data_IF_372501438348
#
_entry.id   IF_372501438348
#
_cell.length_a   1.000
_cell.length_b   1.000
_cell.length_c   1.000
_cell.angle_alpha   90.00
_cell.angle_beta   90.00
_cell.angle_gamma   90.00
#
_symmetry.space_group_name_H-M   'P 1'
#
loop_
_entity.id
_entity.type
_entity.pdbx_description
1 polymer ?
#
# COMPACT_ATOMS: atom_id res chain seq x y z
N UNK A 1 73.61 -171.57 -172.48
CA UNK A 1 71.91 -171.10 -171.82
C UNK A 1 72.26 -170.65 -170.22
N UNK A 2 73.37 -171.45 -169.70
CA UNK A 2 73.68 -171.28 -168.13
C UNK A 2 74.01 -169.05 -167.82
N UNK A 3 74.37 -168.43 -168.50
CA UNK A 3 74.47 -167.37 -168.70
C UNK A 3 73.54 -166.37 -168.34
N UNK A 4 72.08 -166.87 -168.55
CA UNK A 4 70.66 -166.18 -168.58
C UNK A 4 70.44 -166.11 -166.93
N UNK A 5 70.69 -167.02 -166.39
CA UNK A 5 70.31 -167.81 -165.32
C UNK A 5 70.89 -166.55 -164.07
N UNK A 6 71.99 -166.50 -164.25
CA UNK A 6 72.70 -165.61 -163.57
C UNK A 6 72.51 -164.07 -163.19
N UNK A 7 72.31 -163.61 -164.71
CA UNK A 7 71.71 -162.22 -164.17
C UNK A 7 70.30 -162.06 -163.92
N UNK A 8 69.89 -163.05 -163.83
CA UNK A 8 68.51 -163.06 -163.52
C UNK A 8 67.89 -163.07 -161.99
N UNK A 9 69.42 -163.80 -161.62
CA UNK A 9 69.74 -164.05 -160.13
C UNK A 9 70.04 -162.77 -159.76
N UNK A 10 70.72 -162.12 -159.95
CA UNK A 10 71.03 -160.48 -159.55
C UNK A 10 70.02 -159.65 -159.67
N UNK A 11 69.43 -159.60 -160.61
CA UNK A 11 68.36 -158.66 -160.69
C UNK A 11 66.95 -159.33 -159.44
N UNK A 12 66.79 -160.09 -159.32
CA UNK A 12 66.46 -160.57 -158.53
C UNK A 12 66.80 -160.51 -157.08
N UNK A 13 68.04 -160.74 -156.77
CA UNK A 13 68.74 -159.98 -154.96
C UNK A 13 68.27 -158.18 -155.37
N UNK A 14 68.50 -157.71 -156.48
CA UNK A 14 68.22 -156.11 -156.27
C UNK A 14 67.07 -155.79 -156.00
N UNK A 15 65.77 -156.67 -156.50
CA UNK A 15 64.66 -156.34 -156.19
C UNK A 15 64.44 -156.99 -155.04
N UNK A 16 64.88 -157.63 -154.29
CA UNK A 16 65.21 -158.02 -152.85
C UNK A 16 65.16 -157.08 -152.22
N UNK A 17 66.33 -156.57 -152.72
CA UNK A 17 67.38 -154.98 -151.52
C UNK A 17 66.43 -153.96 -151.85
N UNK A 18 65.68 -153.91 -153.10
CA UNK A 18 64.90 -152.33 -153.34
C UNK A 18 63.87 -153.03 -152.30
N UNK A 19 63.12 -153.94 -152.55
CA UNK A 19 61.69 -154.28 -151.82
C UNK A 19 62.08 -154.27 -150.39
N UNK A 20 62.92 -154.50 -149.88
CA UNK A 20 63.27 -154.12 -148.37
C UNK A 20 63.67 -152.55 -148.22
N UNK A 21 64.28 -152.29 -148.77
CA UNK A 21 64.31 -150.31 -148.20
C UNK A 21 63.26 -150.03 -148.16
N UNK A 22 62.26 -150.56 -149.83
CA UNK A 22 61.00 -149.99 -149.78
C UNK A 22 60.02 -150.07 -148.72
N UNK A 23 60.09 -151.24 -148.38
CA UNK A 23 59.31 -151.51 -146.84
C UNK A 23 59.82 -151.00 -145.98
N UNK A 24 61.05 -150.92 -145.38
CA UNK A 24 61.64 -149.96 -144.08
C UNK A 24 61.27 -148.44 -144.42
N UNK A 25 61.47 -148.11 -145.42
CA UNK A 25 60.60 -146.58 -145.88
C UNK A 25 59.26 -146.42 -145.20
N UNK A 26 58.49 -147.67 -145.98
CA UNK A 26 56.80 -147.71 -145.92
C UNK A 26 56.48 -147.44 -144.11
N UNK A 27 57.21 -148.22 -143.56
CA UNK A 27 57.70 -148.94 -141.85
C UNK A 27 57.95 -147.60 -141.03
N UNK A 28 58.91 -146.94 -141.82
CA UNK A 28 58.75 -145.44 -140.62
C UNK A 28 58.20 -144.70 -141.15
N UNK A 29 57.76 -144.22 -142.26
CA UNK A 29 56.29 -143.24 -142.86
C UNK A 29 55.39 -143.75 -141.82
N UNK A 30 54.85 -144.69 -141.63
CA UNK A 30 53.65 -145.33 -140.90
C UNK A 30 54.15 -145.00 -139.60
N UNK A 31 55.25 -145.51 -139.27
CA UNK A 31 55.68 -144.57 -137.67
C UNK A 31 55.59 -143.47 -137.17
N UNK A 32 55.91 -142.85 -138.60
CA UNK A 32 55.75 -140.75 -138.33
C UNK A 32 54.49 -140.98 -138.36
N UNK A 33 53.84 -140.92 -139.35
CA UNK A 33 52.33 -140.72 -139.35
C UNK A 33 51.53 -141.47 -138.19
N UNK A 34 51.82 -142.57 -137.35
CA UNK A 34 51.15 -142.62 -136.24
C UNK A 34 51.70 -141.85 -134.79
N UNK A 35 52.80 -141.15 -135.02
CA UNK A 35 53.46 -140.20 -134.15
C UNK A 35 53.15 -138.77 -134.47
N UNK A 36 52.67 -138.61 -135.66
CA UNK A 36 51.50 -137.49 -135.95
C UNK A 36 50.30 -137.57 -135.31
N UNK A 37 49.91 -138.90 -135.63
CA UNK A 37 48.15 -139.31 -135.19
C UNK A 37 48.02 -138.99 -133.60
N UNK A 38 48.80 -139.83 -133.22
CA UNK A 38 49.20 -139.76 -131.02
C UNK A 38 49.38 -137.96 -130.81
N UNK A 39 50.46 -137.22 -131.42
CA UNK A 39 50.48 -135.97 -131.16
C UNK A 39 49.37 -135.01 -131.30
N UNK A 40 48.53 -135.48 -132.20
CA UNK A 40 46.92 -134.23 -132.88
C UNK A 40 46.15 -134.79 -131.97
N UNK A 41 46.28 -136.25 -131.24
CA UNK A 41 44.68 -136.72 -130.14
C UNK A 41 45.61 -136.16 -128.91
N UNK A 42 46.73 -136.03 -128.42
CA UNK A 42 47.42 -135.52 -127.46
C UNK A 42 47.06 -133.63 -126.82
N UNK A 43 47.31 -132.95 -128.13
CA UNK A 43 46.84 -131.54 -128.54
C UNK A 43 45.46 -131.26 -128.41
N UNK A 44 44.37 -132.37 -128.91
CA UNK A 44 42.94 -132.31 -128.63
C UNK A 44 42.40 -132.60 -127.85
N UNK A 45 42.67 -133.40 -126.87
CA UNK A 45 42.88 -133.79 -125.41
C UNK A 45 43.07 -132.78 -124.80
N UNK A 46 43.74 -131.73 -124.93
CA UNK A 46 44.58 -130.47 -124.81
C UNK A 46 43.75 -129.62 -124.42
N UNK A 47 42.94 -129.28 -125.52
CA UNK A 47 42.20 -128.53 -125.91
C UNK A 47 40.96 -128.73 -125.13
N UNK A 48 40.51 -129.85 -125.59
CA UNK A 48 39.38 -130.70 -124.51
C UNK A 48 39.54 -130.24 -123.29
N UNK A 49 40.54 -130.43 -122.33
CA UNK A 49 41.04 -130.23 -121.08
C UNK A 49 40.77 -128.67 -120.83
N UNK A 50 41.40 -127.57 -121.55
CA UNK A 50 41.35 -126.72 -121.68
C UNK A 50 40.15 -125.85 -121.41
N UNK A 51 39.15 -126.28 -122.55
CA UNK A 51 37.55 -126.03 -123.06
C UNK A 51 36.93 -126.54 -121.37
N UNK A 52 36.88 -127.73 -120.99
CA UNK A 52 36.39 -128.39 -119.51
C UNK A 52 36.82 -127.28 -118.49
N UNK A 53 38.24 -126.82 -118.35
CA UNK A 53 38.72 -125.94 -116.94
C UNK A 53 37.89 -124.78 -117.61
N UNK A 54 37.74 -124.23 -118.60
CA UNK A 54 37.39 -122.73 -118.98
C UNK A 54 35.56 -122.28 -118.50
N UNK A 55 35.20 -123.70 -118.92
CA UNK A 55 33.32 -123.74 -118.70
C UNK A 55 33.47 -123.96 -117.00
N UNK A 56 34.17 -124.69 -116.25
CA UNK A 56 33.93 -124.56 -115.06
C UNK A 56 34.64 -123.36 -114.36
N UNK A 57 35.39 -122.38 -114.39
CA UNK A 57 36.03 -121.27 -114.03
C UNK A 57 34.23 -120.52 -114.63
N UNK A 58 33.38 -120.49 -115.69
CA UNK A 58 32.63 -119.90 -115.96
C UNK A 58 31.27 -120.34 -114.50
N UNK A 59 30.83 -121.72 -114.81
CA UNK A 59 30.15 -122.46 -113.80
C UNK A 59 30.65 -121.67 -112.45
N UNK A 60 32.13 -121.68 -111.93
CA UNK A 60 32.37 -120.98 -110.84
C UNK A 60 32.02 -119.50 -110.66
N UNK A 61 32.57 -118.67 -111.24
CA UNK A 61 31.82 -117.31 -111.26
C UNK A 61 30.54 -117.60 -111.59
N UNK A 62 29.80 -117.79 -112.24
CA UNK A 62 27.82 -117.96 -112.23
C UNK A 62 27.82 -118.61 -110.54
N UNK A 63 28.02 -119.43 -109.98
CA UNK A 63 27.97 -120.21 -109.02
C UNK A 63 28.09 -118.82 -107.78
N UNK A 64 29.48 -117.64 -107.31
CA UNK A 64 29.73 -117.33 -107.18
C UNK A 64 28.83 -115.92 -106.99
N UNK A 65 28.18 -115.71 -108.57
CA UNK A 65 27.25 -114.38 -108.88
C UNK A 65 26.06 -115.07 -107.87
N UNK A 66 25.57 -115.88 -107.70
CA UNK A 66 23.95 -116.77 -107.32
C UNK A 66 24.77 -116.57 -105.54
N UNK A 67 25.91 -117.17 -104.92
CA UNK A 67 25.68 -116.82 -103.19
C UNK A 67 26.06 -114.98 -103.81
N UNK A 68 26.08 -114.70 -103.97
CA UNK A 68 26.66 -112.88 -103.40
C UNK A 68 24.81 -112.03 -103.79
N UNK A 69 23.97 -112.86 -104.74
CA UNK A 69 22.78 -112.14 -105.23
C UNK A 69 22.18 -112.72 -103.92
N UNK A 70 22.46 -114.21 -103.08
CA UNK A 70 21.23 -114.89 -102.19
C UNK A 70 21.82 -113.80 -100.67
N UNK A 71 23.28 -113.47 -100.99
CA UNK A 71 23.50 -112.73 -99.66
C UNK A 71 23.05 -111.37 -99.68
N UNK A 72 23.18 -110.93 -100.57
CA UNK A 72 22.50 -109.53 -100.89
C UNK A 72 20.67 -109.88 -100.63
N UNK A 73 20.38 -110.59 -101.29
CA UNK A 73 18.80 -110.87 -100.31
C UNK A 73 18.43 -111.21 -98.95
N UNK A 74 19.10 -111.90 -98.73
CA UNK A 74 19.13 -112.06 -97.20
C UNK A 74 19.95 -110.75 -95.76
N UNK A 75 20.76 -109.84 -96.68
CA UNK A 75 20.97 -108.56 -96.17
C UNK A 75 20.07 -107.52 -96.34
N UNK A 76 19.23 -107.91 -97.28
CA UNK A 76 18.12 -106.60 -97.69
C UNK A 76 16.95 -106.78 -96.94
N UNK A 77 16.32 -108.41 -96.59
CA UNK A 77 15.78 -108.92 -96.25
C UNK A 77 16.01 -108.74 -94.36
N UNK A 78 17.22 -108.44 -94.05
CA UNK A 78 17.74 -108.10 -92.64
C UNK A 78 17.52 -106.30 -91.87
N UNK A 79 17.47 -105.74 -93.28
CA UNK A 79 17.67 -104.41 -93.54
C UNK A 79 15.94 -103.62 -93.28
N UNK A 80 15.72 -104.68 -94.30
CA UNK A 80 13.87 -104.21 -94.09
C UNK A 80 13.42 -104.66 -92.62
N UNK A 81 13.83 -105.74 -92.19
CA UNK A 81 13.04 -106.01 -90.80
C UNK A 81 13.97 -105.23 -89.46
N UNK A 82 15.08 -104.55 -89.45
CA UNK A 82 15.88 -103.61 -88.70
C UNK A 82 15.07 -102.14 -88.95
N UNK A 83 14.44 -101.73 -90.37
CA UNK A 83 13.71 -100.65 -90.46
C UNK A 83 12.19 -100.92 -89.87
N UNK A 84 11.75 -102.16 -90.19
CA UNK A 84 10.54 -102.13 -89.62
C UNK A 84 10.10 -101.87 -87.99
N UNK A 85 11.56 -102.55 -87.13
CA UNK A 85 11.64 -102.71 -86.02
C UNK A 85 11.59 -100.69 -85.11
N UNK A 86 12.53 -100.14 -86.33
CA UNK A 86 12.74 -99.05 -86.13
C UNK A 86 11.43 -98.06 -86.04
N UNK A 87 10.65 -98.64 -87.24
CA UNK A 87 8.83 -97.89 -86.86
C UNK A 87 8.41 -98.04 -86.03
N UNK A 88 8.51 -99.48 -85.60
CA UNK A 88 8.07 -100.23 -84.49
C UNK A 88 8.35 -99.35 -83.34
N UNK A 89 9.30 -99.14 -82.68
CA UNK A 89 9.63 -98.91 -81.91
C UNK A 89 9.51 -97.38 -81.68
N UNK A 90 9.74 -96.29 -82.50
CA UNK A 90 9.52 -94.99 -82.79
C UNK A 90 7.97 -94.76 -82.18
N UNK A 91 7.07 -95.87 -82.83
CA UNK A 91 5.55 -95.64 -82.67
C UNK A 91 4.88 -95.98 -81.22
N UNK A 92 5.85 -96.84 -80.62
CA UNK A 92 5.40 -97.35 -79.24
C UNK A 92 5.94 -96.26 -78.15
N UNK A 93 7.39 -95.56 -79.03
CA UNK A 93 7.61 -94.30 -77.99
C UNK A 93 6.64 -93.37 -77.71
N UNK A 94 6.35 -92.97 -79.03
CA UNK A 94 5.25 -91.54 -79.06
C UNK A 94 3.92 -92.18 -78.38
N UNK A 95 3.50 -93.76 -78.18
CA UNK A 95 2.40 -93.85 -77.60
C UNK A 95 2.38 -93.98 -76.09
N UNK A 96 4.30 -93.90 -75.64
CA UNK A 96 4.30 -93.81 -74.19
C UNK A 96 4.53 -92.45 -74.19
N UNK A 97 5.01 -91.78 -74.66
CA UNK A 97 5.12 -90.23 -74.55
C UNK A 97 3.53 -89.77 -74.41
N UNK A 98 2.73 -89.89 -75.15
CA UNK A 98 0.78 -89.22 -75.07
C UNK A 98 0.82 -90.07 -73.96
N UNK A 99 0.48 -91.39 -73.37
CA UNK A 99 0.05 -91.65 -72.06
C UNK A 99 0.89 -91.09 -70.97
N UNK A 100 1.86 -90.27 -71.01
CA UNK A 100 2.92 -90.01 -70.27
C UNK A 100 2.22 -88.10 -69.99
N UNK A 101 1.86 -87.90 -71.21
CA UNK A 101 1.48 -86.11 -71.11
C UNK A 101 0.11 -86.52 -70.60
N UNK A 102 -0.95 -87.77 -70.93
CA UNK A 102 -1.95 -87.68 -70.62
C UNK A 102 -2.28 -87.64 -69.11
N UNK A 103 -1.26 -88.83 -68.75
CA UNK A 103 -1.11 -88.78 -67.24
C UNK A 103 -1.31 -87.75 -66.44
N UNK A 104 0.17 -86.60 -66.91
CA UNK A 104 0.38 -85.68 -66.57
C UNK A 104 -0.95 -84.65 -66.22
N UNK A 105 -1.25 -84.47 -67.37
CA UNK A 105 -2.61 -83.45 -67.90
C UNK A 105 -3.78 -84.11 -66.77
N UNK A 106 -4.17 -85.12 -66.45
CA UNK A 106 -5.13 -85.86 -65.87
C UNK A 106 -4.76 -85.21 -64.26
N UNK A 107 -3.72 -85.62 -63.77
CA UNK A 107 -3.24 -85.43 -62.46
C UNK A 107 -3.03 -83.78 -62.40
N UNK A 108 -3.06 -82.99 -63.54
CA UNK A 108 -2.76 -81.10 -62.96
C UNK A 108 -4.28 -80.65 -62.67
N UNK A 109 -4.89 -81.49 -63.91
CA UNK A 109 -6.64 -81.43 -63.85
C UNK A 109 -7.26 -81.57 -62.62
N UNK A 110 -7.21 -82.97 -61.69
CA UNK A 110 -6.91 -83.56 -60.72
C UNK A 110 -6.98 -82.53 -59.35
N UNK A 111 -5.48 -81.66 -59.85
CA UNK A 111 -4.66 -81.04 -58.66
C UNK A 111 -5.64 -79.74 -58.31
N UNK A 112 -5.86 -79.35 -59.71
CA UNK A 112 -6.82 -77.74 -59.89
C UNK A 112 -7.86 -77.67 -59.10
N UNK A 113 -8.95 -79.10 -59.52
CA UNK A 113 -10.37 -79.22 -59.08
C UNK A 113 -10.25 -79.88 -57.27
N UNK A 114 -9.00 -79.98 -56.89
CA UNK A 114 -9.08 -80.04 -55.49
C UNK A 114 -8.41 -78.78 -55.21
N UNK A 115 -7.77 -77.73 -55.35
CA UNK A 115 -7.19 -76.87 -55.07
C UNK A 115 -8.08 -75.55 -55.18
N UNK A 116 -9.26 -75.67 -56.35
CA UNK A 116 -10.61 -74.96 -56.24
C UNK A 116 -11.80 -75.32 -55.03
N UNK A 117 -11.37 -76.66 -54.87
CA UNK A 117 -12.51 -76.61 -53.77
C UNK A 117 -12.09 -76.52 -52.79
N UNK A 118 -10.32 -76.60 -52.35
CA UNK A 118 -9.82 -76.18 -50.93
C UNK A 118 -9.82 -74.58 -51.10
N UNK A 119 -10.06 -73.99 -52.07
CA UNK A 119 -10.16 -72.68 -51.65
C UNK A 119 -11.22 -72.13 -51.14
N UNK A 120 -12.40 -72.52 -52.17
CA UNK A 120 -14.06 -72.12 -51.63
C UNK A 120 -14.11 -72.67 -50.31
N UNK A 121 -13.92 -73.78 -49.87
CA UNK A 121 -14.07 -74.12 -48.31
C UNK A 121 -13.48 -73.17 -47.61
N UNK A 122 -12.17 -73.07 -47.41
CA UNK A 122 -11.62 -72.01 -47.20
C UNK A 122 -11.93 -70.44 -46.75
N UNK A 123 -12.61 -70.61 -48.08
CA UNK A 123 -13.53 -68.97 -48.16
C UNK A 123 -14.76 -68.63 -47.59
N UNK A 124 -15.61 -70.10 -47.56
CA UNK A 124 -16.73 -70.42 -46.93
C UNK A 124 -16.53 -70.21 -45.45
N UNK A 125 -15.33 -71.23 -44.58
CA UNK A 125 -14.93 -71.13 -43.26
C UNK A 125 -14.56 -69.44 -43.10
N UNK A 126 -13.92 -68.90 -44.07
CA UNK A 126 -13.45 -67.45 -43.51
C UNK A 126 -14.86 -66.34 -43.61
N UNK A 127 -15.95 -66.71 -44.42
CA UNK A 127 -16.88 -65.80 -44.53
C UNK A 127 -17.87 -66.10 -42.69
N UNK A 128 -17.50 -67.19 -42.79
CA UNK A 128 -18.42 -67.86 -41.42
C UNK A 128 -17.74 -67.54 -39.93
N UNK A 129 -16.69 -67.41 -40.07
CA UNK A 129 -15.81 -66.74 -39.27
C UNK A 129 -16.17 -65.10 -39.05
N UNK A 130 -16.15 -64.51 -39.98
CA UNK A 130 -15.88 -62.96 -40.19
C UNK A 130 -17.25 -62.61 -39.72
N UNK A 131 -18.43 -63.36 -40.40
CA UNK A 131 -20.43 -63.40 -39.65
C UNK A 131 -19.99 -62.92 -38.02
N UNK A 132 -19.58 -64.16 -37.56
CA UNK A 132 -19.91 -64.47 -35.65
C UNK A 132 -18.69 -63.47 -35.29
N UNK A 133 -17.42 -62.69 -36.08
CA UNK A 133 -16.97 -61.79 -35.76
C UNK A 133 -17.81 -60.41 -35.63
N UNK A 134 -18.64 -60.64 -36.79
CA UNK A 134 -19.91 -59.17 -36.89
C UNK A 134 -20.55 -58.90 -35.87
N UNK A 135 -21.19 -60.26 -35.61
CA UNK A 135 -22.67 -60.36 -34.29
C UNK A 135 -21.76 -60.07 -33.42
N UNK A 136 -20.40 -60.41 -32.99
CA UNK A 136 -19.64 -60.10 -31.86
C UNK A 136 -19.73 -59.07 -31.77
N UNK A 137 -19.61 -57.62 -32.82
CA UNK A 137 -19.00 -56.64 -32.38
C UNK A 137 -20.12 -55.81 -32.60
N UNK A 138 -21.62 -56.25 -33.12
CA UNK A 138 -22.71 -55.87 -32.84
C UNK A 138 -22.90 -55.96 -31.20
N UNK A 139 -22.85 -56.93 -30.94
CA UNK A 139 -23.36 -57.15 -29.41
C UNK A 139 -22.69 -56.02 -28.55
N UNK A 140 -21.49 -56.02 -28.82
CA UNK A 140 -20.21 -55.56 -28.25
C UNK A 140 -21.05 -53.97 -27.87
N UNK A 141 -21.14 -53.62 -29.58
CA UNK A 141 -21.69 -52.15 -29.37
C UNK A 141 -23.10 -51.66 -28.19
N UNK A 142 -23.90 -52.74 -29.40
CA UNK A 142 -25.04 -52.59 -28.41
C UNK A 142 -25.10 -52.34 -26.40
N UNK A 143 -24.21 -53.05 -26.02
CA UNK A 143 -23.94 -53.11 -24.41
C UNK A 143 -23.43 -52.18 -24.47
N UNK A 144 -22.21 -51.22 -25.16
CA UNK A 144 -21.49 -50.14 -25.13
C UNK A 144 -22.49 -48.80 -24.59
N UNK A 145 -23.42 -49.06 -25.88
CA UNK A 145 -24.56 -48.06 -25.87
C UNK A 145 -25.40 -48.24 -25.03
N UNK A 146 -25.73 -48.96 -24.32
CA UNK A 146 -26.61 -49.59 -23.11
C UNK A 146 -26.06 -48.46 -21.97
N UNK A 147 -24.88 -49.01 -21.84
CA UNK A 147 -24.06 -48.78 -20.52
C UNK A 147 -23.98 -47.12 -20.57
N UNK A 148 -23.50 -46.23 -21.71
CA UNK A 148 -23.42 -45.17 -21.98
C UNK A 148 -24.85 -44.51 -21.79
N UNK A 149 -26.29 -44.91 -22.16
CA UNK A 149 -27.49 -44.35 -21.68
C UNK A 149 -27.79 -44.49 -20.13
N UNK A 150 -27.38 -45.80 -19.79
CA UNK A 150 -27.54 -45.62 -18.07
C UNK A 150 -26.59 -44.78 -17.26
N UNK A 151 -24.89 -44.03 -18.25
CA UNK A 151 -24.34 -43.15 -17.16
C UNK A 151 -25.24 -42.10 -17.80
N UNK A 152 -25.61 -41.53 -18.92
CA UNK A 152 -26.07 -40.32 -19.39
C UNK A 152 -27.09 -40.44 -18.56
N UNK A 153 -28.21 -41.07 -18.10
CA UNK A 153 -29.18 -41.24 -17.10
C UNK A 153 -28.76 -40.66 -15.18
N UNK A 154 -27.49 -41.65 -14.92
CA UNK A 154 -27.16 -41.40 -14.22
C UNK A 154 -26.62 -39.74 -13.99
N UNK A 155 -26.18 -39.75 -15.19
CA UNK A 155 -25.45 -37.83 -14.65
C UNK A 155 -26.51 -37.22 -15.15
N UNK A 156 -27.08 -37.10 -15.52
CA UNK A 156 -28.47 -36.16 -15.91
C UNK A 156 -29.15 -36.31 -14.60
N UNK A 157 -29.26 -37.50 -13.28
CA UNK A 157 -29.67 -37.54 -12.07
C UNK A 157 -28.99 -36.58 -11.20
N UNK A 158 -27.76 -36.99 -11.08
CA UNK A 158 -26.91 -36.11 -10.73
C UNK A 158 -26.69 -34.84 -10.41
N UNK A 159 -26.75 -34.71 -12.16
CA UNK A 159 -27.17 -32.42 -12.97
C UNK A 159 -28.31 -32.06 -11.79
N UNK A 160 -29.51 -32.65 -11.81
CA UNK A 160 -30.72 -32.55 -11.12
C UNK A 160 -30.42 -32.38 -9.56
N UNK A 161 -29.94 -33.68 -9.04
CA UNK A 161 -29.32 -33.14 -7.74
C UNK A 161 -28.43 -32.20 -7.06
N UNK A 162 -27.56 -32.06 -8.22
CA UNK A 162 -26.57 -30.51 -7.75
C UNK A 162 -27.15 -28.88 -8.25
N UNK A 163 -28.58 -29.13 -9.28
CA UNK A 163 -28.71 -27.70 -8.97
C UNK A 163 -29.93 -27.63 -8.23
N UNK A 164 -30.44 -28.47 -7.39
CA UNK A 164 -31.15 -28.27 -6.33
C UNK A 164 -30.61 -28.03 -5.06
N UNK A 165 -29.27 -28.89 -4.90
CA UNK A 165 -28.20 -28.25 -3.95
C UNK A 165 -27.64 -27.17 -3.86
N UNK A 166 -27.35 -26.82 -5.56
CA UNK A 166 -27.21 -25.35 -5.79
C UNK A 166 -28.23 -24.07 -5.27
N UNK A 167 -29.38 -24.22 -5.29
CA UNK A 167 -30.45 -23.32 -5.25
C UNK A 167 -30.36 -23.25 -3.80
N UNK A 168 -30.10 -24.34 -2.83
CA UNK A 168 -30.61 -24.50 -1.73
C UNK A 168 -29.45 -24.14 -1.13
N UNK A 169 -27.94 -23.89 -1.29
CA UNK A 169 -26.99 -22.95 -1.21
C UNK A 169 -27.06 -22.19 -1.37
N UNK A 170 -27.55 -21.32 -2.45
CA UNK A 170 -27.69 -20.03 -2.75
C UNK A 170 -28.76 -19.09 -2.34
N UNK A 171 -30.05 -19.60 -1.55
CA UNK A 171 -31.12 -19.57 -0.51
C UNK A 171 -30.13 -19.16 1.09
N UNK A 172 -29.52 -20.35 1.40
CA UNK A 172 -28.65 -20.02 2.69
C UNK A 172 -28.03 -19.15 2.36
N UNK A 173 -26.92 -18.74 1.51
CA UNK A 173 -26.23 -17.48 1.27
C UNK A 173 -26.98 -16.40 1.25
N UNK A 174 -27.87 -15.89 0.75
CA UNK A 174 -28.91 -14.65 0.25
C UNK A 174 -29.57 -14.67 1.90
N UNK A 175 -29.98 -15.24 2.68
CA UNK A 175 -30.33 -15.34 4.22
C UNK A 175 -28.94 -14.87 5.25
N UNK A 176 -28.05 -15.62 5.10
CA UNK A 176 -26.44 -15.08 5.66
C UNK A 176 -26.32 -13.37 5.57
N UNK A 177 -26.78 -13.27 4.13
CA UNK A 177 -26.39 -11.79 3.74
C UNK A 177 -27.50 -10.99 4.51
N UNK A 178 -28.90 -11.65 4.19
CA UNK A 178 -29.72 -10.81 4.81
C UNK A 178 -29.66 -10.27 6.82
N UNK A 179 -29.44 -11.38 6.63
CA UNK A 179 -28.46 -11.13 8.33
C UNK A 179 -27.48 -10.60 8.89
N UNK A 180 -26.49 -10.68 7.89
CA UNK A 180 -25.63 -9.66 7.65
C UNK A 180 -25.61 -8.11 7.73
N UNK A 181 -26.71 -8.20 6.73
CA UNK A 181 -27.32 -6.09 6.67
C UNK A 181 -27.93 -5.99 8.23
N UNK A 182 -28.66 -6.51 8.40
CA UNK A 182 -29.60 -6.53 9.93
C UNK A 182 -28.76 -5.86 10.78
N UNK A 183 -27.65 -7.21 10.66
CA UNK A 183 -26.45 -6.80 12.31
C UNK A 183 -25.53 -5.71 12.00
N UNK A 184 -25.31 -5.04 10.72
CA UNK A 184 -24.33 -3.92 10.70
C UNK A 184 -25.72 -2.70 10.36
N UNK A 185 -26.59 -2.62 9.94
CA UNK A 185 -27.30 -1.36 10.34
C UNK A 185 -27.99 -1.76 11.82
N UNK A 186 -28.16 -2.23 12.60
CA UNK A 186 -27.76 -2.18 13.89
C UNK A 186 -26.41 -1.78 15.30
N UNK A 187 -25.27 -2.02 14.03
CA UNK A 187 -24.20 -1.74 14.94
C UNK A 187 -24.20 -0.11 14.88
N UNK A 188 -24.89 0.14 13.27
CA UNK A 188 -24.73 1.65 13.06
C UNK A 188 -25.75 2.66 13.95
N UNK A 189 -26.81 1.85 14.43
CA UNK A 189 -28.20 2.75 14.87
C UNK A 189 -27.35 2.27 16.55
N UNK A 190 -26.95 1.51 16.75
CA UNK A 190 -26.13 1.32 18.11
C UNK A 190 -24.87 2.86 18.40
N UNK A 191 -24.29 2.80 17.36
CA UNK A 191 -22.89 3.82 17.36
C UNK A 191 -23.35 5.59 17.26
N UNK A 192 -24.85 5.77 16.66
CA UNK A 192 -25.84 6.85 16.79
C UNK A 192 -26.41 6.71 18.12
N UNK A 193 -27.12 5.84 18.63
CA UNK A 193 -27.27 6.00 19.54
C UNK A 193 -26.21 6.81 21.05
N UNK A 194 -25.28 6.05 20.81
CA UNK A 194 -23.85 6.55 21.82
C UNK A 194 -23.52 7.68 21.74
N UNK A 195 -23.60 8.07 20.16
CA UNK A 195 -23.58 9.39 20.00
C UNK A 195 -24.58 10.34 20.55
N UNK A 196 -25.61 10.24 20.24
CA UNK A 196 -26.39 11.13 20.56
C UNK A 196 -26.92 11.11 22.58
N UNK A 197 -26.21 10.06 22.78
CA UNK A 197 -25.66 10.34 24.38
C UNK A 197 -24.60 10.81 24.95
N UNK A 198 -23.83 11.02 24.16
CA UNK A 198 -22.29 11.72 24.19
C UNK A 198 -23.06 12.91 24.32
N UNK A 199 -23.57 13.70 23.25
CA UNK A 199 -24.30 14.96 23.17
C UNK A 199 -25.01 15.49 24.38
N UNK A 200 -26.24 14.30 24.20
CA UNK A 200 -27.12 14.39 25.73
C UNK A 200 -26.22 15.24 26.97
N UNK A 201 -25.33 14.31 27.35
CA UNK A 201 -24.07 14.10 28.40
C UNK A 201 -23.60 15.58 28.61
N UNK A 202 -22.87 15.83 27.45
CA UNK A 202 -22.21 16.96 26.97
C UNK A 202 -23.08 18.34 27.26
N UNK A 203 -24.47 19.01 26.87
CA UNK A 203 -25.23 19.63 26.93
C UNK A 203 -25.47 19.67 28.69
N UNK A 204 -25.77 18.31 29.30
CA UNK A 204 -26.11 18.31 30.57
C UNK A 204 -24.93 19.05 30.65
N UNK A 205 -23.34 18.59 30.84
CA UNK A 205 -22.12 19.40 31.58
C UNK A 205 -22.01 20.58 31.06
N UNK A 206 -22.53 21.45 29.94
CA UNK A 206 -22.34 22.49 29.78
C UNK A 206 -23.47 23.60 30.81
N UNK A 207 -24.63 22.68 31.18
CA UNK A 207 -25.81 23.42 31.70
C UNK A 207 -25.22 23.53 33.52
N UNK A 208 -24.49 22.50 33.95
CA UNK A 208 -24.60 22.49 34.97
C UNK A 208 -22.99 22.99 35.52
N UNK A 209 -22.29 23.27 35.06
CA UNK A 209 -21.50 24.12 34.34
C UNK A 209 -21.65 25.90 34.52
N UNK A 210 -22.35 26.20 33.96
CA UNK A 210 -23.52 27.18 33.64
C UNK A 210 -24.09 27.19 35.12
N UNK A 211 -24.88 26.48 35.24
CA UNK A 211 -25.63 26.59 37.22
C UNK A 211 -24.09 26.89 38.16
N UNK A 212 -23.09 25.65 38.16
CA UNK A 212 -22.03 26.43 38.60
C UNK A 212 -22.17 27.92 38.66
N UNK A 213 -21.16 28.05 37.51
CA UNK A 213 -20.76 29.52 37.55
C UNK A 213 -21.86 30.70 37.96
N UNK A 214 -23.17 30.30 37.89
CA UNK A 214 -23.77 31.53 38.35
C UNK A 214 -23.49 31.34 39.76
N UNK A 215 -24.12 30.51 40.60
CA UNK A 215 -24.24 29.74 41.74
C UNK A 215 -23.19 30.67 42.35
N UNK A 216 -21.38 30.62 41.82
CA UNK A 216 -20.52 30.91 42.47
C UNK A 216 -20.58 32.03 42.53
N UNK A 217 -20.92 32.98 41.11
CA UNK A 217 -21.02 34.37 41.25
C UNK A 217 -22.13 35.29 42.13
N UNK A 218 -23.12 34.29 42.22
CA UNK A 218 -24.05 34.93 43.14
C UNK A 218 -23.58 34.80 44.67
N UNK A 219 -22.83 34.19 45.12
CA UNK A 219 -21.88 33.75 46.05
C UNK A 219 -20.62 34.88 46.34
N UNK A 220 -20.47 34.95 45.25
CA UNK A 220 -19.13 36.03 45.47
C UNK A 220 -19.99 37.55 45.49
N UNK A 221 -21.10 37.49 44.64
CA UNK A 221 -21.73 39.20 45.13
C UNK A 221 -22.38 39.78 46.39
N UNK A 222 -23.18 38.39 47.30
CA UNK A 222 -23.22 38.16 48.78
C UNK A 222 -22.07 38.54 49.46
N UNK A 223 -20.77 37.93 49.09
CA UNK A 223 -19.86 37.94 50.07
C UNK A 223 -19.20 39.53 49.94
N UNK A 224 -19.40 40.09 48.35
CA UNK A 224 -18.93 41.45 48.60
C UNK A 224 -20.16 42.45 48.94
N UNK A 225 -20.94 42.08 48.99
CA UNK A 225 -22.11 42.81 50.07
C UNK A 225 -22.19 42.86 51.46
N UNK A 226 -21.79 41.49 51.99
CA UNK A 226 -21.59 41.49 53.39
C UNK A 226 -20.37 42.08 53.50
N UNK A 227 -19.24 42.37 52.88
CA UNK A 227 -18.01 43.07 52.96
C UNK A 227 -17.97 44.74 53.01
N UNK A 228 -18.97 44.81 52.13
CA UNK A 228 -19.57 46.71 52.42
C UNK A 228 -20.26 46.68 53.40
N UNK A 229 -21.06 45.72 53.72
CA UNK A 229 -21.37 45.95 55.03
C UNK A 229 -21.23 45.98 56.54
N UNK A 230 -20.35 45.36 56.60
CA UNK A 230 -19.22 44.95 57.63
C UNK A 230 -18.05 46.28 57.62
N UNK A 231 -17.63 46.80 56.27
CA UNK A 231 -16.79 48.05 56.32
C UNK A 231 -17.75 49.36 56.55
N UNK A 232 -19.35 49.32 56.27
CA UNK A 232 -20.18 50.22 56.56
C UNK A 232 -20.03 50.50 57.95
N UNK A 233 -20.49 49.25 58.81
CA UNK A 233 -20.46 49.16 60.26
C UNK A 233 -19.39 49.51 61.12
N UNK A 234 -18.19 48.83 60.43
CA UNK A 234 -17.17 49.95 60.85
C UNK A 234 -16.64 51.33 60.52
N UNK A 235 -17.11 51.74 59.63
CA UNK A 235 -16.62 53.10 59.63
C UNK A 235 -18.00 53.90 60.42
N UNK A 236 -19.09 53.52 60.63
CA UNK A 236 -20.21 53.71 61.61
C UNK A 236 -19.87 53.80 63.48
N UNK A 237 -19.21 52.68 63.52
CA UNK A 237 -18.33 52.48 64.81
C UNK A 237 -17.47 53.38 65.12
N UNK A 238 -16.12 53.75 63.71
CA UNK A 238 -15.36 54.39 64.14
C UNK A 238 -16.03 55.78 63.89
N UNK A 239 -17.01 56.20 63.33
CA UNK A 239 -17.82 57.72 63.33
C UNK A 239 -18.24 58.26 64.72
N UNK A 240 -19.02 56.44 65.43
CA UNK A 240 -19.77 56.96 66.67
C UNK A 240 -18.47 56.91 67.60
N UNK A 241 -17.03 56.44 67.58
CA UNK A 241 -16.10 56.65 68.84
C UNK A 241 -15.34 58.11 68.34
N UNK A 242 -15.43 58.78 67.19
CA UNK A 242 -14.97 59.76 66.79
C UNK A 242 -15.90 60.85 67.19
N UNK A 243 -17.03 60.87 67.75
CA UNK A 243 -18.19 61.58 67.96
C UNK A 243 -18.11 61.86 69.18
N UNK A 244 -18.02 60.31 69.55
CA UNK A 244 -17.72 60.55 71.39
C UNK A 244 -16.49 61.10 71.87
N UNK A 245 -15.23 60.98 71.30
CA UNK A 245 -14.43 61.57 71.38
C UNK A 245 -14.21 63.14 71.28
N UNK A 246 -14.95 63.72 70.40
CA UNK A 246 -15.39 65.02 69.98
C UNK A 246 -16.01 65.65 71.54
N UNK A 247 -17.41 64.70 71.44
CA UNK A 247 -18.21 65.14 72.95
C UNK A 247 -17.36 65.01 74.22
N UNK A 248 -16.30 64.01 74.90
CA UNK A 248 -15.59 64.54 75.45
C UNK A 248 -14.32 65.51 75.95
N UNK A 249 -14.19 65.69 74.41
CA UNK A 249 -13.30 66.77 74.20
C UNK A 249 -13.68 68.31 74.90
N UNK A 250 -14.90 68.34 74.16
CA UNK A 250 -16.05 69.57 74.54
C UNK A 250 -16.22 69.55 75.70
N UNK A 251 -16.45 68.48 76.38
CA UNK A 251 -16.72 68.76 77.78
C UNK A 251 -15.70 68.78 78.72
N UNK A 252 -14.94 68.62 78.02
CA UNK A 252 -13.25 68.87 78.90
C UNK A 252 -13.58 70.65 78.49
N UNK A 253 -13.44 70.75 77.54
CA UNK A 253 -14.02 72.04 76.68
C UNK A 253 -14.06 73.02 77.79
N UNK A 254 -15.31 72.76 77.88
CA UNK A 254 -16.58 73.52 78.87
C UNK A 254 -15.97 73.28 80.60
N UNK A 255 -15.68 72.23 80.92
CA UNK A 255 -15.43 72.37 82.21
C UNK A 255 -14.03 73.27 82.31
N UNK A 256 -13.33 73.28 81.57
CA UNK A 256 -12.37 73.94 81.35
C UNK A 256 -12.33 75.78 81.58
N UNK A 257 -13.45 76.04 80.63
CA UNK A 257 -13.79 77.33 79.90
C UNK A 257 -14.50 77.66 81.76
N UNK A 258 -15.23 77.21 82.19
CA UNK A 258 -16.03 76.97 83.72
C UNK A 258 -14.92 77.46 84.62
N UNK A 259 -13.41 76.63 84.82
CA UNK A 259 -12.20 76.64 85.48
C UNK A 259 -11.76 78.07 85.45
N UNK A 260 -11.92 78.90 84.22
CA UNK A 260 -11.04 79.58 83.47
C UNK A 260 -12.25 81.02 84.18
N UNK A 261 -13.57 81.08 83.86
CA UNK A 261 -14.31 81.69 84.44
C UNK A 261 -14.24 81.90 86.11
N UNK A 262 -14.43 80.62 86.64
CA UNK A 262 -14.11 80.46 88.36
C UNK A 262 -13.20 81.31 89.09
N UNK A 263 -11.98 81.33 88.10
CA UNK A 263 -10.67 81.83 88.20
C UNK A 263 -10.49 83.20 87.95
N UNK A 264 -11.11 83.98 86.98
CA UNK A 264 -11.40 85.12 86.83
C UNK A 264 -12.36 85.68 87.82
N UNK A 265 -13.50 85.47 88.04
CA UNK A 265 -14.24 85.50 89.29
C UNK A 265 -13.80 86.05 90.80
N UNK A 266 -12.79 84.53 90.87
CA UNK A 266 -11.69 84.82 91.85
C UNK A 266 -11.01 85.91 91.72
N UNK A 267 -9.69 86.71 90.87
CA UNK A 267 -9.52 87.37 90.55
C UNK A 267 -9.96 88.98 90.70
N UNK A 268 -11.34 89.08 90.19
CA UNK A 268 -12.14 89.95 90.30
C UNK A 268 -12.68 90.53 92.01
N UNK A 269 -13.27 89.29 92.39
CA UNK A 269 -13.47 90.03 93.99
C UNK A 269 -12.03 89.98 94.69
N UNK A 270 -11.37 89.45 94.75
CA UNK A 270 -9.79 89.99 95.02
C UNK A 270 -9.32 91.38 94.84
N UNK A 271 -9.65 91.62 93.76
CA UNK A 271 -9.46 93.10 92.95
C UNK A 271 -10.43 94.26 93.95
N UNK A 272 -11.68 93.83 94.00
CA UNK A 272 -12.58 94.59 94.31
C UNK A 272 -12.37 94.35 95.88
N UNK A 273 -12.14 93.35 96.83
CA UNK A 273 -11.40 93.67 98.19
C UNK A 273 -10.21 94.68 98.70
N UNK A 274 -9.55 94.73 97.51
CA UNK A 274 -8.38 95.35 97.61
C UNK A 274 -8.56 96.93 97.02
N UNK A 275 -9.52 97.45 96.47
CA UNK A 275 -9.94 98.43 96.45
C UNK A 275 -11.45 99.06 97.29
N UNK A 276 -12.18 98.34 98.13
CA UNK A 276 -12.83 98.44 99.52
C UNK A 276 -11.77 98.88 100.35
N UNK A 277 -10.59 98.44 100.67
CA UNK A 277 -9.75 98.54 101.35
C UNK A 277 -9.24 99.94 101.40
N UNK A 278 -8.62 99.95 100.27
CA UNK A 278 -8.20 101.59 100.04
C UNK A 278 -9.37 102.62 100.35
N UNK A 279 -10.62 102.22 99.70
CA UNK A 279 -11.66 103.71 100.31
C UNK A 279 -11.51 103.82 101.81
N UNK A 280 -11.25 102.81 102.74
CA UNK A 280 -11.87 102.54 103.84
C UNK A 280 -10.47 103.38 104.13
N UNK A 281 -9.40 103.30 103.93
CA UNK A 281 -7.57 104.29 104.14
C UNK A 281 -8.22 105.61 103.69
N UNK A 282 -8.46 106.15 102.55
CA UNK A 282 -8.39 106.87 101.79
C UNK A 282 -9.86 107.85 103.09
N UNK A 283 -10.95 107.52 103.34
CA UNK A 283 -12.11 107.98 103.95
C UNK A 283 -10.89 108.36 105.43
N UNK A 284 -10.19 107.63 106.06
CA UNK A 284 -9.77 108.22 107.54
C UNK A 284 -8.97 108.61 107.56
N UNK A 285 -7.97 108.71 106.31
CA UNK A 285 -6.87 109.87 105.79
C UNK A 285 -7.94 111.40 106.16
N UNK A 286 -8.64 111.55 105.21
CA UNK A 286 -9.75 112.39 105.07
C UNK A 286 -10.33 113.37 105.75
N UNK A 287 -10.64 112.17 107.14
CA UNK A 287 -11.20 112.81 108.40
C UNK A 287 -10.23 113.27 109.18
N UNK A 288 -9.09 112.88 109.10
CA UNK A 288 -7.59 113.15 109.72
C UNK A 288 -7.20 114.59 109.34
N UNK A 289 -7.15 114.46 107.94
CA UNK A 289 -6.78 116.15 107.40
C UNK A 289 -7.32 117.35 107.41
N UNK A 290 -9.25 117.33 107.46
CA UNK A 290 -9.70 117.81 107.85
C UNK A 290 -10.12 118.49 109.71
N UNK A 291 -9.71 117.90 110.25
CA UNK A 291 -9.52 117.64 111.85
C UNK A 291 -8.10 118.87 111.58
N UNK A 292 -6.64 118.83 111.46
CA UNK A 292 -5.70 118.77 111.18
C UNK A 292 -5.57 120.41 110.48
N UNK A 293 -6.49 120.69 109.38
CA UNK A 293 -7.18 122.32 108.41
C UNK A 293 -7.86 123.43 109.93
N UNK A 294 -8.78 123.10 110.76
CA UNK A 294 -9.60 123.95 111.64
C UNK A 294 -8.78 123.96 112.74
N UNK A 295 -7.48 123.09 113.26
CA UNK A 295 -6.72 123.94 114.22
C UNK A 295 -5.91 124.74 113.30
N UNK A 296 -5.54 124.75 112.83
CA UNK A 296 -4.45 125.43 111.59
C UNK A 296 -5.14 127.21 112.01
N UNK A 297 -6.16 126.90 111.30
CA UNK A 297 -7.05 128.33 111.01
C UNK A 297 -7.44 129.01 112.50
N UNK A 298 -7.41 128.33 113.68
CA UNK A 298 -7.71 129.19 114.76
C UNK A 298 -6.32 129.81 115.28
N UNK A 299 -5.28 129.35 114.93
CA UNK A 299 -4.19 130.20 115.45
C UNK A 299 -3.56 131.25 114.52
N UNK A 300 -4.01 131.14 113.32
CA UNK A 300 -3.86 132.57 112.46
C UNK A 300 -4.39 133.51 112.74
N UNK A 301 -5.79 133.41 113.03
CA UNK A 301 -6.76 134.45 112.94
C UNK A 301 -6.15 135.44 114.44
N UNK A 302 -5.65 134.69 115.32
CA UNK A 302 -5.35 135.32 116.98
C UNK A 302 -3.79 135.69 116.52
N UNK A 303 -2.95 135.80 115.63
CA UNK A 303 -2.08 136.33 114.91
C UNK A 303 -2.03 137.73 114.33
N UNK A 304 -3.56 137.27 113.42
CA UNK A 304 -3.80 138.76 112.65
C UNK A 304 -4.22 139.82 113.85
N UNK A 305 -5.17 139.88 114.87
CA UNK A 305 -5.54 140.61 116.21
C UNK A 305 -4.09 141.39 116.11
N UNK A 306 -3.30 140.72 116.84
CA UNK A 306 -1.83 141.43 117.72
C UNK A 306 -1.00 142.34 116.55
N UNK A 307 -0.93 141.97 115.20
CA UNK A 307 -0.10 142.81 114.24
C UNK A 307 -1.07 143.94 113.73
N UNK A 308 -2.07 144.03 113.99
CA UNK A 308 -2.70 145.14 113.54
C UNK A 308 -3.03 146.27 114.81
N UNK A 309 -2.38 145.67 116.01
CA UNK A 309 -2.70 146.61 117.31
C UNK A 309 -1.28 147.58 117.22
N UNK A 310 -0.37 146.94 116.70
CA UNK A 310 1.18 147.14 116.57
C UNK A 310 0.90 148.31 115.78
N UNK A 311 0.44 148.43 114.85
CA UNK A 311 0.60 149.00 113.13
C UNK A 311 0.02 150.56 113.60
N UNK A 312 -1.37 150.81 114.91
CA UNK A 312 -1.87 151.64 115.14
C UNK A 312 -1.33 152.59 115.21
N UNK A 313 -0.40 152.00 116.62
CA UNK A 313 0.50 152.72 117.51
C UNK A 313 1.87 153.37 116.63
N UNK A 314 2.51 152.70 116.03
CA UNK A 314 3.47 153.00 115.00
C UNK A 314 3.37 154.76 114.21
N UNK A 315 2.23 154.40 114.18
CA UNK A 315 1.49 155.72 112.54
C UNK A 315 1.35 156.94 113.92
N UNK A 316 0.73 157.06 115.15
CA UNK A 316 0.67 157.96 116.02
C UNK A 316 2.06 158.84 116.06
N UNK A 317 2.80 158.50 116.48
CA UNK A 317 4.07 158.25 117.21
C UNK A 317 5.32 159.56 115.98
N UNK A 318 5.22 158.45 115.10
CA UNK A 318 5.98 159.28 114.15
C UNK A 318 5.97 160.75 112.27
N UNK A 319 3.87 160.44 112.52
CA UNK A 319 3.51 161.12 111.54
C UNK A 319 3.95 162.77 111.48
N UNK A 320 3.81 163.14 112.32
CA UNK A 320 3.89 164.72 112.65
C UNK A 320 4.94 165.57 112.68
N UNK A 321 6.41 164.55 112.31
CA UNK A 321 7.99 164.78 112.41
C UNK A 321 7.80 164.98 111.15
N UNK A 322 7.18 164.25 110.14
CA UNK A 322 7.08 163.74 108.35
C UNK A 322 6.18 164.14 107.39
N UNK A 323 5.72 165.40 107.71
CA UNK A 323 5.08 166.67 107.08
C UNK A 323 5.51 166.92 105.42
N UNK A 324 5.48 165.84 104.56
CA UNK A 324 6.09 166.44 103.32
C UNK A 324 6.84 164.94 102.74
N UNK A 325 7.23 163.67 103.39
CA UNK A 325 8.08 163.07 103.01
C UNK A 325 7.66 161.51 102.90
N UNK A 326 6.10 161.50 103.78
CA UNK A 326 5.58 160.19 103.29
C UNK A 326 5.47 158.88 102.22
N UNK A 327 5.75 158.19 102.29
CA UNK A 327 5.61 157.09 100.77
C UNK A 327 4.04 157.21 100.74
N UNK A 328 3.85 156.38 99.44
CA UNK A 328 2.23 156.57 98.89
C UNK A 328 2.15 154.94 99.33
N UNK A 329 0.84 155.00 100.37
CA UNK A 329 0.36 153.88 100.92
C UNK A 329 0.54 153.27 101.98
N UNK A 330 0.92 154.34 102.92
CA UNK A 330 1.33 154.07 104.48
C UNK A 330 -0.38 154.35 105.36
N UNK A 331 -1.25 155.65 104.41
CA UNK A 331 -2.48 155.93 104.59
C UNK A 331 -3.32 154.72 103.86
N UNK A 332 -3.78 153.73 104.60
CA UNK A 332 -4.73 152.39 103.57
C UNK A 332 -6.08 153.15 103.23
N UNK A 333 -6.74 153.84 104.63
CA UNK A 333 -8.04 154.37 104.42
C UNK A 333 -8.83 154.87 104.70
N UNK A 334 -9.47 156.22 104.76
CA UNK A 334 -9.98 157.74 104.82
C UNK A 334 -9.63 158.02 106.48
N UNK A 335 -9.84 156.93 107.27
CA UNK A 335 -9.94 157.20 108.34
C UNK A 335 -8.38 157.10 109.29
N UNK A 336 -7.53 157.15 108.33
CA UNK A 336 -6.13 156.68 108.85
C UNK A 336 -5.61 158.64 108.14
N UNK A 337 -6.27 159.55 107.34
CA UNK A 337 -6.53 160.51 106.95
C UNK A 337 -6.96 161.59 108.02
N UNK A 338 -8.31 161.20 108.55
CA UNK A 338 -9.01 162.16 109.93
C UNK A 338 -7.71 161.91 111.08
N UNK A 339 -7.31 160.66 111.58
CA UNK A 339 -5.99 161.11 112.33
C UNK A 339 -4.80 161.73 112.50
N UNK A 340 -4.94 162.40 110.85
CA UNK A 340 -3.74 163.52 110.63
C UNK A 340 -3.47 164.79 110.84
N UNK A 341 -4.96 165.65 111.17
CA UNK A 341 -5.29 167.08 111.31
C UNK A 341 -5.08 167.66 109.97
N UNK A 342 -5.35 168.91 110.28
CA UNK A 342 -6.04 170.11 109.25
C UNK A 342 -5.12 170.56 108.15
N UNK A 343 -3.93 170.26 108.52
CA UNK A 343 -2.33 170.51 107.37
C UNK A 343 -2.50 169.53 106.71
N UNK A 344 -2.91 168.60 106.63
CA UNK A 344 -2.14 166.97 105.62
C UNK A 344 -4.02 167.21 104.94
N UNK A 345 -4.62 167.38 104.81
CA UNK A 345 -6.08 167.75 103.67
C UNK A 345 -5.98 168.59 102.90
N UNK A 346 -4.71 169.97 103.18
CA UNK A 346 -4.60 170.73 101.82
C UNK A 346 -3.56 169.74 100.75
N UNK A 347 -3.01 169.24 101.26
CA UNK A 347 -1.56 168.95 100.60
C UNK A 347 -1.50 167.85 99.51
N UNK A 348 -2.81 167.25 99.96
CA UNK A 348 -3.09 165.53 99.08
C UNK A 348 -4.58 165.58 97.89
N UNK A 349 -5.14 166.53 97.63
CA UNK A 349 -6.38 166.39 97.26
C UNK A 349 -6.28 166.45 96.25
N UNK A 350 -5.88 166.68 95.49
CA UNK A 350 -6.02 166.05 93.67
C UNK A 350 -4.82 164.98 92.77
N UNK A 351 -5.26 163.92 92.84
CA UNK A 351 -5.09 163.57 91.40
C UNK A 351 -6.05 161.48 91.64
N UNK A 352 -6.76 161.57 90.67
CA UNK A 352 -7.19 160.23 90.82
C UNK A 352 -6.82 160.17 88.66
N UNK A 353 -5.86 158.78 88.95
CA UNK A 353 -6.32 158.14 87.49
C UNK A 353 -6.12 157.14 88.12
N UNK A 354 -7.47 155.96 87.23
CA UNK A 354 -7.54 154.30 88.32
C UNK A 354 -7.44 153.57 86.99
N UNK A 355 -6.05 152.90 87.04
CA UNK A 355 -6.12 151.84 85.99
C UNK A 355 -6.49 150.11 86.76
N UNK A 356 -7.58 150.01 87.59
CA UNK A 356 -8.05 148.58 87.51
C UNK A 356 -9.61 148.60 87.47
N UNK A 357 -9.43 148.38 86.45
CA UNK A 357 -11.32 147.76 85.68
C UNK A 357 -11.31 146.36 86.86
N UNK A 358 -13.11 146.59 86.82
CA UNK A 358 -13.51 145.56 87.38
C UNK A 358 -14.19 144.87 86.56
N UNK A 359 -14.11 143.52 87.03
CA UNK A 359 -15.49 142.64 86.75
C UNK A 359 -15.14 141.23 87.24
N UNK A 360 -15.35 140.28 88.42
CA UNK A 360 -16.26 140.61 89.48
C UNK A 360 -17.61 139.78 88.34
N UNK A 361 -17.69 138.77 88.65
CA UNK A 361 -18.91 137.92 88.00
C UNK A 361 -18.85 135.93 88.25
N UNK A 362 -18.65 135.21 88.96
CA UNK A 362 -20.20 135.09 89.96
C UNK A 362 -19.27 134.68 91.16
N UNK A 363 -19.71 135.44 92.25
CA UNK A 363 -20.63 135.70 93.55
C UNK A 363 -21.90 134.54 93.54
N UNK A 364 -20.94 133.71 95.03
CA UNK A 364 -22.17 133.97 95.97
C UNK A 364 -20.56 133.86 97.14
#
# INVERSE_FOLDING_TARGET
>A
AAQIAEKEAMKFDEMKYDSKVAQNLKEQNERAEEAERLRDLERYKETMRYQQELERQLEEQEARKQQAYEEFLKEKLMIDEIVRKIYEEDQRELERQMRKRQATQKYIEEFQRTREQWKTLEKKKMDEENNRIMEFARKMQEREEYLKSQKKDRDQAMGKLHEALSKEISKKDAKREEMERVRMELVLEEQEERERQREMAEVEKHIRLKIELQMTHAQQMQFKQLRLEAEKDQEEEFRKQMMAKFAEDDRIEQMNAQRRRMKQLEHQRAVEKLLEDKRVQFAREREADVEARLEEAKLEEFKKKVIEEERQKLLRQHATKLLGYLPKGVIRNENDLELLGPKFKQAYAQKKDDPYDETAWETL
#
